data_IF_418276712129
#
_entry.id   IF_418276712129
#
_cell.length_a   1.000
_cell.length_b   1.000
_cell.length_c   1.000
_cell.angle_alpha   90.00
_cell.angle_beta   90.00
_cell.angle_gamma   90.00
#
_symmetry.space_group_name_H-M   'P 1'
#
loop_
_entity.id
_entity.type
_entity.pdbx_description
1 polymer ?
#
# COMPACT_ATOMS: atom_id res chain seq x y z
N UNK A 1 17.19 32.70 -8.83
CA UNK A 1 16.81 32.24 -10.11
C UNK A 1 15.74 30.85 -9.50
N UNK A 2 16.07 29.86 -9.03
CA UNK A 2 15.44 28.76 -9.15
C UNK A 2 14.65 29.20 -7.81
N UNK A 3 15.11 29.61 -6.50
CA UNK A 3 14.51 30.15 -5.95
C UNK A 3 13.66 30.87 -6.09
N UNK A 4 13.62 32.12 -6.79
CA UNK A 4 12.62 32.90 -6.60
C UNK A 4 11.28 32.75 -7.61
N UNK A 5 11.84 31.47 -8.65
CA UNK A 5 11.05 30.57 -9.19
C UNK A 5 10.07 30.17 -8.18
N UNK A 6 10.45 29.15 -7.38
CA UNK A 6 9.65 28.49 -6.89
C UNK A 6 8.98 28.88 -5.57
N UNK A 7 9.47 30.26 -5.17
CA UNK A 7 8.97 30.94 -4.27
C UNK A 7 7.49 31.57 -4.91
N UNK A 8 7.68 32.10 -6.14
CA UNK A 8 6.38 32.59 -6.96
C UNK A 8 5.47 31.46 -7.14
N UNK A 9 5.74 30.39 -7.40
CA UNK A 9 4.42 29.47 -7.40
C UNK A 9 3.93 28.73 -6.72
N UNK A 10 4.68 29.03 -5.11
CA UNK A 10 4.30 29.01 -3.90
C UNK A 10 2.91 30.25 -3.46
N UNK A 11 3.23 31.52 -3.77
CA UNK A 11 2.32 32.63 -3.62
C UNK A 11 1.33 32.08 -4.89
N UNK A 12 1.68 31.66 -6.06
CA UNK A 12 0.30 31.65 -6.97
C UNK A 12 -0.47 30.53 -6.56
N UNK A 13 0.14 29.50 -6.44
CA UNK A 13 -0.47 27.89 -5.81
C UNK A 13 -1.43 28.48 -4.06
N UNK A 14 -0.76 29.15 -2.88
CA UNK A 14 -1.35 29.65 -1.64
C UNK A 14 -1.63 30.96 -1.18
N UNK A 15 -1.27 31.81 -2.01
CA UNK A 15 -1.57 33.23 -1.93
C UNK A 15 0.29 33.36 -0.83
N UNK A 16 0.62 35.01 -0.79
CA UNK A 16 1.49 34.76 -0.24
C UNK A 16 1.85 35.11 1.41
N UNK A 17 0.48 35.11 1.92
CA UNK A 17 0.92 34.98 3.18
C UNK A 17 0.95 33.41 3.78
N UNK A 18 0.42 32.53 2.93
CA UNK A 18 0.80 31.03 3.21
C UNK A 18 2.22 30.63 2.70
N UNK A 19 2.80 30.99 1.65
CA UNK A 19 3.63 30.97 1.11
C UNK A 19 4.85 31.07 2.36
N UNK A 20 4.76 31.79 2.86
CA UNK A 20 5.62 32.41 3.51
C UNK A 20 5.74 31.35 4.72
N UNK A 21 4.74 31.40 5.53
CA UNK A 21 4.29 30.22 6.37
C UNK A 21 5.00 28.90 5.70
N UNK A 22 5.21 28.64 4.99
CA UNK A 22 5.44 27.02 3.90
C UNK A 22 7.27 27.28 3.69
N UNK A 23 7.46 28.63 3.33
CA UNK A 23 8.81 29.17 2.89
C UNK A 23 9.72 28.74 4.55
N UNK A 24 8.92 28.83 5.64
CA UNK A 24 9.82 29.01 6.59
C UNK A 24 9.34 27.59 7.28
N UNK A 25 8.54 26.74 7.58
CA UNK A 25 8.52 25.42 7.64
C UNK A 25 9.39 24.30 6.82
N UNK A 26 9.72 24.39 5.92
CA UNK A 26 10.08 23.61 4.53
C UNK A 26 11.86 24.11 5.52
N UNK A 27 12.06 25.20 6.58
CA UNK A 27 13.58 24.77 7.12
C UNK A 27 13.75 24.32 8.18
N UNK A 28 12.70 23.71 8.82
CA UNK A 28 12.88 22.86 9.90
C UNK A 28 12.53 21.52 9.69
N UNK A 29 13.02 20.63 10.51
CA UNK A 29 13.01 18.98 10.66
C UNK A 29 11.67 18.47 10.45
N UNK A 30 11.72 17.74 9.05
CA UNK A 30 10.50 16.82 8.22
C UNK A 30 9.66 15.78 9.76
N UNK A 31 8.42 15.59 9.79
CA UNK A 31 7.92 15.04 10.60
C UNK A 31 7.46 13.62 10.70
N UNK A 32 7.47 13.00 11.60
CA UNK A 32 7.39 11.64 11.47
C UNK A 32 6.24 11.14 12.16
N UNK A 33 5.83 10.19 11.13
CA UNK A 33 4.43 9.92 11.76
C UNK A 33 4.10 8.21 10.98
N UNK A 34 3.21 7.80 11.60
CA UNK A 34 2.72 6.47 11.22
C UNK A 34 1.55 5.92 11.41
N UNK A 35 0.99 4.97 10.74
CA UNK A 35 -0.37 4.39 10.54
C UNK A 35 -0.30 2.56 11.07
N UNK A 36 -1.18 2.55 11.89
CA UNK A 36 -1.36 1.65 12.55
C UNK A 36 -2.19 0.63 11.96
N UNK A 37 -1.99 -0.89 11.69
CA UNK A 37 -2.76 -2.00 11.15
C UNK A 37 -3.78 -2.40 11.93
N UNK A 38 -4.80 -2.28 11.54
CA UNK A 38 -6.35 -2.44 12.27
C UNK A 38 -6.73 -4.13 12.15
N UNK A 39 -5.61 -5.00 11.39
CA UNK A 39 -5.35 -6.77 11.56
C UNK A 39 -4.96 -6.77 12.28
N UNK A 40 -3.44 -5.96 13.21
CA UNK A 40 -2.60 -6.94 14.04
C UNK A 40 -2.12 -6.45 15.85
N UNK A 41 -3.18 -5.28 15.61
CA UNK A 41 -2.84 -4.21 16.73
C UNK A 41 -4.34 -4.43 17.52
N UNK A 42 -4.20 -5.72 18.58
CA UNK A 42 -5.18 -5.49 19.41
C UNK A 42 -4.91 -4.28 20.54
N UNK A 43 -3.75 -4.08 20.69
CA UNK A 43 -3.17 -2.87 21.56
C UNK A 43 -2.13 -2.17 21.01
N UNK A 44 -2.20 -0.88 21.20
CA UNK A 44 -1.42 0.24 21.07
C UNK A 44 0.34 -0.45 20.90
N UNK A 45 0.83 -0.38 19.96
CA UNK A 45 2.51 -0.76 20.17
C UNK A 45 3.24 0.16 20.56
N UNK A 46 4.05 -0.17 21.59
CA UNK A 46 5.48 0.82 22.31
C UNK A 46 5.82 2.08 21.54
N UNK A 47 5.87 2.21 20.70
CA UNK A 47 6.09 3.46 19.68
C UNK A 47 5.02 4.65 19.64
N UNK A 48 3.93 3.95 20.03
CA UNK A 48 3.09 5.12 20.21
C UNK A 48 2.81 5.69 21.55
N UNK A 49 3.22 5.19 22.13
CA UNK A 49 3.58 6.23 23.76
C UNK A 49 4.61 7.49 23.72
N UNK A 50 5.22 7.42 22.43
CA UNK A 50 6.27 8.75 22.11
C UNK A 50 5.08 9.33 20.75
N UNK A 51 3.91 9.22 20.79
CA UNK A 51 3.07 10.41 20.19
C UNK A 51 3.24 11.53 20.77
N UNK A 52 3.21 12.62 19.67
CA UNK A 52 3.04 14.11 19.48
C UNK A 52 1.28 14.44 19.81
N UNK A 53 0.38 13.37 18.91
CA UNK A 53 -0.65 13.67 18.53
C UNK A 53 -1.40 12.71 17.38
N UNK A 54 -2.62 12.34 17.15
CA UNK A 54 -3.24 12.18 16.17
C UNK A 54 -3.23 12.93 14.79
N UNK A 55 -3.13 11.88 13.50
CA UNK A 55 -3.76 12.27 12.29
C UNK A 55 -4.86 12.76 12.68
N UNK A 56 -5.56 14.20 12.05
CA UNK A 56 -6.60 14.29 12.05
C UNK A 56 -7.62 13.95 10.95
N UNK A 57 -7.42 13.66 9.69
CA UNK A 57 -8.22 12.80 8.92
C UNK A 57 -7.73 11.48 8.77
N UNK A 58 -7.32 10.71 10.16
CA UNK A 58 -6.66 9.30 9.68
C UNK A 58 -6.29 8.82 11.21
N UNK A 59 -7.77 8.20 11.65
CA UNK A 59 -7.88 7.59 12.71
C UNK A 59 -7.17 6.63 13.65
N UNK A 60 -6.11 6.04 12.88
CA UNK A 60 -5.18 5.11 12.76
C UNK A 60 -3.69 5.84 12.72
N UNK A 61 -3.69 7.27 12.48
CA UNK A 61 -2.28 7.87 11.90
C UNK A 61 -2.00 8.27 12.93
N UNK A 62 -0.93 8.20 13.50
CA UNK A 62 0.07 8.92 15.26
C UNK A 62 1.02 9.65 14.23
N UNK A 63 1.49 10.88 15.03
CA UNK A 63 2.70 11.95 14.44
C UNK A 63 3.32 11.60 15.73
N UNK A 64 4.80 11.61 15.65
CA UNK A 64 5.66 10.83 16.74
C UNK A 64 6.31 12.30 17.03
N UNK A 65 6.94 12.13 18.08
CA UNK A 65 7.83 13.10 19.06
C UNK A 65 9.04 13.58 18.22
N UNK A 66 9.87 12.38 17.91
CA UNK A 66 11.02 11.96 17.56
C UNK A 66 11.11 10.85 16.42
N UNK A 67 12.23 10.53 15.25
CA UNK A 67 12.27 9.88 14.48
C UNK A 67 13.23 8.36 14.86
N UNK A 68 12.34 7.68 15.74
CA UNK A 68 12.88 6.32 15.81
C UNK A 68 13.56 5.26 15.32
N UNK A 69 14.46 4.56 15.57
CA UNK A 69 15.15 3.41 14.48
C UNK A 69 14.02 2.31 14.51
N UNK A 70 13.31 2.43 12.94
CA UNK A 70 12.09 1.30 12.93
C UNK A 70 12.35 0.08 12.50
N UNK A 71 13.40 0.02 11.82
CA UNK A 71 14.49 -1.80 11.77
C UNK A 71 14.92 -1.85 13.02
N UNK A 72 14.86 -1.77 13.93
CA UNK A 72 14.91 -1.99 15.22
C UNK A 72 13.88 -2.34 16.18
N UNK A 73 12.29 -2.43 15.52
CA UNK A 73 11.17 -2.33 16.00
C UNK A 73 10.97 -3.54 15.46
N UNK A 74 10.87 -4.93 16.62
CA UNK A 74 9.58 -5.99 16.36
C UNK A 74 8.45 -5.65 15.57
N UNK A 75 7.82 -4.89 15.71
CA UNK A 75 6.19 -4.26 15.86
C UNK A 75 6.64 -4.02 14.02
N UNK A 76 7.02 -3.01 13.42
CA UNK A 76 7.72 -3.13 12.16
C UNK A 76 7.56 -3.55 11.72
N UNK A 77 8.30 -4.80 12.05
CA UNK A 77 8.37 -6.37 11.07
C UNK A 77 7.22 -6.98 11.00
N UNK A 78 6.74 -7.11 11.93
CA UNK A 78 5.45 -8.19 11.71
C UNK A 78 4.34 -7.32 11.13
N UNK A 79 4.34 -5.93 10.91
CA UNK A 79 3.47 -4.94 10.12
C UNK A 79 2.27 -4.44 10.96
N UNK A 80 2.88 -4.25 12.20
CA UNK A 80 1.87 -3.54 13.16
C UNK A 80 1.32 -2.23 12.85
N UNK A 81 2.38 -1.78 11.91
CA UNK A 81 2.33 -0.36 11.63
C UNK A 81 2.92 -0.27 10.47
N UNK A 82 2.57 1.08 9.34
CA UNK A 82 3.48 1.45 8.41
C UNK A 82 3.71 3.13 8.73
N UNK A 83 5.11 3.10 8.71
CA UNK A 83 5.68 4.61 8.39
C UNK A 83 5.36 5.02 7.55
N UNK A 84 4.12 6.41 7.56
CA UNK A 84 3.78 6.97 6.65
C UNK A 84 3.43 8.40 7.06
N UNK A 85 3.91 9.17 6.08
CA UNK A 85 3.61 10.87 6.00
C UNK A 85 1.92 11.00 6.47
N UNK A 86 1.53 11.99 7.71
CA UNK A 86 0.37 12.19 7.97
C UNK A 86 -0.47 12.61 6.78
N UNK A 87 0.26 13.89 5.54
CA UNK A 87 -0.18 14.33 4.32
C UNK A 87 -0.56 13.52 3.58
N UNK A 88 -0.36 12.37 3.28
CA UNK A 88 0.08 11.23 2.32
C UNK A 88 -1.02 10.83 2.86
N UNK A 89 -1.75 10.35 4.01
CA UNK A 89 -3.20 9.68 4.81
C UNK A 89 -4.45 10.39 4.44
N UNK A 90 -3.84 11.63 4.01
CA UNK A 90 -5.37 12.48 3.63
C UNK A 90 -6.14 11.73 2.11
N UNK A 91 -4.72 11.78 1.14
CA UNK A 91 -5.75 10.40 0.08
C UNK A 91 -5.85 9.34 0.39
N UNK A 92 -6.49 8.72 1.67
CA UNK A 92 -7.07 7.72 2.77
C UNK A 92 -7.92 7.94 2.96
N UNK A 93 -7.68 9.24 3.32
CA UNK A 93 -9.32 10.19 3.62
C UNK A 93 -10.43 10.52 2.77
N UNK A 94 -9.72 10.88 1.58
CA UNK A 94 -10.23 11.35 0.61
C UNK A 94 -11.14 9.94 -0.17
N UNK A 95 -10.17 8.64 -0.17
CA UNK A 95 -10.86 7.67 -0.71
C UNK A 95 -11.75 6.91 -0.10
N UNK A 96 -12.06 6.92 1.72
CA UNK A 96 -13.23 6.48 2.29
C UNK A 96 -14.28 7.36 2.01
N UNK A 97 -14.63 8.81 1.65
CA UNK A 97 -15.43 9.49 1.53
C UNK A 97 -15.69 9.07 0.37
N UNK A 98 -15.41 8.71 -0.98
CA UNK A 98 -15.91 8.15 -2.19
C UNK A 98 -16.45 6.95 -2.34
N UNK A 99 -16.39 6.02 -0.82
CA UNK A 99 -16.69 4.75 -1.11
C UNK A 99 -18.00 4.12 -1.25
N UNK A 100 -19.56 3.82 -2.19
CA UNK A 100 -20.33 3.44 -2.35
C UNK A 100 -20.57 2.25 -1.98
N UNK A 101 -22.16 2.25 -1.63
CA UNK A 101 -22.46 0.28 -1.70
C UNK A 101 -21.65 -0.13 -2.83
N UNK A 102 -20.75 -1.18 -2.46
CA UNK A 102 -20.09 -2.14 -3.31
C UNK A 102 -21.46 -3.04 -4.18
N UNK A 103 -21.51 -3.16 -5.30
CA UNK A 103 -22.54 -4.16 -5.62
C UNK A 103 -21.05 -5.58 -6.45
N UNK A 104 -21.21 -6.39 -5.27
CA UNK A 104 -20.58 -7.45 -5.75
C UNK A 104 -19.44 -7.16 -5.37
N UNK A 105 -17.81 -7.46 -6.05
CA UNK A 105 -16.72 -7.39 -5.60
C UNK A 105 -16.32 -6.01 -6.04
N UNK A 106 -15.90 -5.19 -5.21
CA UNK A 106 -15.46 -4.06 -5.79
C UNK A 106 -13.96 -4.37 -6.39
N UNK A 107 -13.39 -3.35 -7.35
CA UNK A 107 -12.14 -3.99 -7.78
C UNK A 107 -11.37 -2.16 -7.65
N UNK A 108 -10.11 -2.48 -7.31
CA UNK A 108 -9.14 -1.05 -7.50
C UNK A 108 -7.98 -1.33 -7.04
N UNK A 109 -7.42 -0.46 -8.08
CA UNK A 109 -6.06 -0.06 -8.28
C UNK A 109 -5.21 1.00 -8.09
N UNK A 110 -4.29 0.28 -7.47
CA UNK A 110 -3.36 1.64 -6.70
C UNK A 110 -2.22 1.43 -7.49
N UNK A 111 -1.92 2.91 -8.74
CA UNK A 111 -1.51 2.32 -10.30
C UNK A 111 0.30 2.77 -10.19
N UNK A 112 0.38 3.71 -9.16
CA UNK A 112 1.52 3.60 -8.19
C UNK A 112 1.91 3.64 -7.05
N UNK A 113 1.93 2.55 -6.86
CA UNK A 113 1.86 1.97 -5.52
C UNK A 113 2.66 1.82 -4.61
N UNK A 114 4.35 1.96 -5.31
CA UNK A 114 5.44 1.58 -4.29
C UNK A 114 5.81 3.23 -3.57
N UNK A 115 6.14 3.04 -2.16
CA UNK A 115 6.81 2.00 -1.52
C UNK A 115 5.35 0.97 -0.73
N UNK A 116 3.71 1.58 -1.00
CA UNK A 116 3.23 0.71 -0.30
C UNK A 116 2.03 1.39 0.63
N UNK A 117 2.30 2.56 1.01
CA UNK A 117 1.87 3.69 1.94
C UNK A 117 0.12 3.84 2.05
N UNK A 118 -0.25 3.95 0.73
CA UNK A 118 -1.30 4.29 0.28
C UNK A 118 -2.44 2.72 -0.03
N UNK A 119 -1.52 2.00 -0.95
CA UNK A 119 -2.12 0.67 -0.90
C UNK A 119 -2.58 -0.12 0.35
N UNK A 120 -2.07 -0.22 1.60
CA UNK A 120 -2.21 -0.44 2.69
C UNK A 120 -3.53 0.08 3.56
N UNK A 121 -3.22 1.63 3.33
CA UNK A 121 -4.68 2.36 3.47
C UNK A 121 -5.58 2.12 2.95
N UNK A 122 -5.62 2.09 2.03
CA UNK A 122 -7.13 1.99 0.89
C UNK A 122 -7.50 -0.07 1.37
N UNK A 123 -6.35 -1.37 2.17
CA UNK A 123 -7.04 -2.21 1.88
C UNK A 123 -7.23 -2.01 2.92
N UNK A 124 -6.88 -1.46 4.35
CA UNK A 124 -7.65 -1.40 5.68
C UNK A 124 -9.13 -0.75 5.70
N UNK A 125 -8.79 0.39 4.56
CA UNK A 125 -10.48 0.95 4.97
C UNK A 125 -11.40 -0.11 3.78
N UNK A 126 -10.41 -0.84 2.67
CA UNK A 126 -11.74 -1.51 1.84
C UNK A 126 -11.95 -2.59 3.13
N UNK A 127 -11.87 -3.30 3.84
CA UNK A 127 -11.43 -4.43 4.38
C UNK A 127 -12.98 -3.98 5.13
N UNK A 128 -12.57 -2.97 6.05
CA UNK A 128 -13.81 -2.18 6.94
C UNK A 128 -14.97 -1.89 6.29
N UNK A 129 -15.04 -1.34 4.73
CA UNK A 129 -16.21 -1.15 3.98
C UNK A 129 -16.50 -2.60 3.33
N UNK A 130 -16.15 -2.94 2.93
CA UNK A 130 -16.55 -4.16 2.31
C UNK A 130 -16.16 -5.61 2.48
N UNK A 131 -15.57 -5.82 3.60
CA UNK A 131 -15.16 -7.23 4.65
C UNK A 131 -14.12 -7.85 3.64
N UNK A 132 -14.83 -9.35 2.95
CA UNK A 132 -13.85 -10.07 1.85
C UNK A 132 -13.86 -9.37 0.69
N UNK A 133 -15.20 -8.95 0.21
CA UNK A 133 -15.62 -7.92 -1.08
C UNK A 133 -15.40 -7.41 -1.84
N UNK A 134 -13.72 -7.52 -1.70
CA UNK A 134 -12.66 -6.20 -2.57
C UNK A 134 -11.57 -7.29 -3.32
N UNK A 135 -11.16 -6.81 -4.62
CA UNK A 135 -9.70 -7.09 -4.76
C UNK A 135 -9.08 -5.64 -5.08
N UNK A 136 -7.64 -5.21 -4.76
CA UNK A 136 -6.67 -4.40 -4.54
C UNK A 136 -5.89 -4.56 -5.50
N UNK A 137 -5.56 -4.22 -6.59
CA UNK A 137 -4.04 -4.73 -7.80
C UNK A 137 -3.13 -3.15 -7.11
N UNK A 138 -2.33 -3.81 -6.79
CA UNK A 138 -1.48 -2.37 -6.46
C UNK A 138 -0.08 -2.40 -7.47
N UNK A 139 0.16 -1.93 -8.56
CA UNK A 139 1.00 -1.73 -9.39
C UNK A 139 1.81 -0.95 -9.04
N UNK A 140 3.50 -1.18 -9.75
CA UNK A 140 4.73 -0.16 -10.00
C UNK A 140 5.36 -1.05 -11.16
N UNK A 141 5.61 0.10 -12.04
CA UNK A 141 6.12 -0.20 -13.00
C UNK A 141 7.93 -0.07 -13.11
N UNK A 142 8.37 -0.11 -11.77
CA UNK A 142 10.31 -0.02 -11.48
C UNK A 142 10.21 -1.30 -10.57
N UNK A 143 11.07 -2.01 -11.51
CA UNK A 143 10.78 -3.75 -11.03
C UNK A 143 12.03 -4.00 -9.66
N UNK A 144 13.06 -2.49 -9.73
CA UNK A 144 13.28 -2.70 -8.47
C UNK A 144 12.87 -1.71 -7.06
N UNK A 145 11.22 -1.25 -7.38
CA UNK A 145 10.59 -1.04 -6.56
C UNK A 145 9.53 -2.19 -6.29
N UNK A 146 9.36 -3.13 -7.03
CA UNK A 146 8.44 -3.97 -6.91
C UNK A 146 8.23 -4.62 -5.79
N UNK A 147 9.87 -5.18 -5.57
CA UNK A 147 10.27 -5.80 -4.13
C UNK A 147 9.95 -5.13 -3.12
N UNK A 148 10.18 -3.96 -2.78
CA UNK A 148 10.21 -3.14 -1.76
C UNK A 148 8.00 -3.35 -1.46
N UNK A 149 7.50 -2.96 -2.07
CA UNK A 149 6.02 -2.94 -2.53
C UNK A 149 5.59 -4.29 -1.57
N UNK A 150 6.01 -5.48 -3.01
CA UNK A 150 5.36 -6.37 -2.25
C UNK A 150 5.94 -7.15 -1.03
N UNK A 151 7.24 -7.06 -0.25
CA UNK A 151 7.40 -7.02 1.62
C UNK A 151 6.32 -6.13 2.50
N UNK A 152 5.95 -4.76 1.72
CA UNK A 152 5.53 -4.31 3.02
C UNK A 152 3.99 -4.36 2.49
N UNK A 153 3.27 -5.16 1.60
CA UNK A 153 2.23 -5.92 1.25
C UNK A 153 1.98 -7.13 1.77
N UNK A 154 3.00 -7.75 1.76
CA UNK A 154 2.95 -8.90 2.78
C UNK A 154 2.75 -9.22 4.53
N UNK A 155 3.84 -7.86 4.14
CA UNK A 155 3.48 -7.59 6.53
C UNK A 155 2.58 -6.71 6.73
N UNK A 156 1.70 -6.34 6.10
CA UNK A 156 0.85 -5.68 6.04
C UNK A 156 -0.32 -6.89 6.42
N UNK A 157 -0.40 -7.91 5.31
CA UNK A 157 -1.02 -9.45 5.43
C UNK A 157 -2.28 -9.42 5.45
N UNK A 158 -3.09 -8.75 4.57
CA UNK A 158 -3.85 -8.60 3.97
C UNK A 158 -4.01 -9.58 2.48
N UNK A 159 -5.13 -10.39 2.67
CA UNK A 159 -4.95 -11.44 1.47
C UNK A 159 -5.50 -11.09 0.04
N UNK A 160 -6.35 -10.06 0.46
CA UNK A 160 -7.28 -9.35 -0.95
C UNK A 160 -6.30 -8.27 -1.72
N UNK A 161 -4.98 -8.11 -1.32
CA UNK A 161 -3.76 -7.16 -2.03
C UNK A 161 -2.98 -8.41 -2.44
N UNK A 162 -2.93 -8.12 -4.40
CA UNK A 162 -2.21 -8.54 -5.25
C UNK A 162 -1.17 -7.48 -5.70
N UNK A 163 -0.04 -7.80 -6.05
CA UNK A 163 1.36 -7.13 -6.15
C UNK A 163 1.30 -7.07 -7.86
N UNK A 164 1.38 -6.00 -9.11
CA UNK A 164 1.70 -6.45 -10.39
C UNK A 164 2.55 -5.25 -10.87
N UNK A 165 3.92 -5.63 -12.16
CA UNK A 165 4.61 -5.10 -12.27
C UNK A 165 4.14 -4.62 -13.88
N UNK A 166 3.56 -3.41 -14.23
CA UNK A 166 3.46 -3.18 -15.60
C UNK A 166 3.16 -1.27 -16.07
N UNK A 167 3.15 -1.40 -17.26
CA UNK A 167 3.05 0.31 -17.45
C UNK A 167 1.59 -0.07 -17.37
N UNK A 168 1.30 1.69 -17.41
CA UNK A 168 -0.27 2.02 -17.24
C UNK A 168 -1.25 1.51 -18.37
N UNK A 169 -0.40 1.82 -19.63
CA UNK A 169 -1.21 1.40 -20.84
C UNK A 169 -1.76 0.02 -20.58
N UNK A 170 -0.83 -1.19 -20.16
CA UNK A 170 -1.43 -2.76 -19.99
C UNK A 170 -2.22 -2.60 -19.28
N UNK A 171 -2.82 -1.71 -18.52
CA UNK A 171 -3.83 -1.88 -18.02
C UNK A 171 -5.76 -1.49 -18.99
N UNK A 172 -5.10 -1.14 -20.40
CA UNK A 172 -6.37 -0.84 -21.00
C UNK A 172 -6.90 -1.85 -22.06
N UNK A 173 -6.14 -2.84 -21.75
CA UNK A 173 -6.47 -3.94 -22.26
C UNK A 173 -7.38 -5.05 -21.07
N UNK A 174 -8.01 -4.20 -19.84
CA UNK A 174 -8.82 -4.50 -18.87
C UNK A 174 -9.93 -3.45 -19.16
N UNK A 175 -10.59 -3.46 -20.39
CA UNK A 175 -11.55 -2.14 -20.33
C UNK A 175 -12.97 -2.08 -18.81
N UNK A 176 -12.84 -0.95 -18.54
CA UNK A 176 -13.98 -0.94 -17.78
C UNK A 176 -13.83 -1.76 -16.75
N UNK A 177 -12.73 -2.84 -16.11
CA UNK A 177 -12.63 -3.47 -14.98
C UNK A 177 -12.69 -3.09 -13.84
N UNK A 178 -12.30 -2.02 -13.38
CA UNK A 178 -11.80 -1.01 -12.17
C UNK A 178 -13.08 -0.16 -11.68
N UNK A 179 -13.58 -0.01 -10.51
CA UNK A 179 -14.79 0.78 -10.07
C UNK A 179 -13.93 1.68 -10.03
N UNK A 180 -12.52 1.79 -8.99
CA UNK A 180 -11.81 3.34 -8.31
C UNK A 180 -10.60 2.70 -8.73
N UNK A 181 -9.66 3.81 -9.24
CA UNK A 181 -8.29 3.87 -9.41
C UNK A 181 -7.54 4.83 -8.90
N UNK A 182 -6.39 4.65 -7.94
CA UNK A 182 -5.50 5.65 -7.37
C UNK A 182 -4.70 5.83 -8.34
N UNK A 183 -3.97 7.17 -8.47
CA UNK A 183 -2.69 7.57 -9.43
C UNK A 183 -2.09 8.48 -8.93
N UNK A 184 -1.60 7.61 -7.59
CA UNK A 184 -0.49 8.78 -7.14
C UNK A 184 1.18 8.45 -7.88
N UNK A 185 0.97 9.55 -8.61
CA UNK A 185 1.81 9.96 -9.74
C UNK A 185 3.48 10.21 -9.54
N UNK A 186 4.52 9.87 -10.42
CA UNK A 186 5.51 10.77 -10.23
C UNK A 186 5.52 12.30 -10.47
N UNK A 187 5.65 13.02 -9.22
CA UNK A 187 5.75 14.35 -9.76
C UNK A 187 6.79 15.00 -9.13
N UNK A 188 7.15 16.42 -9.60
CA UNK A 188 8.43 17.40 -9.10
C UNK A 188 9.08 17.13 -7.85
N UNK A 189 8.03 16.43 -6.63
CA UNK A 189 8.54 16.13 -5.56
C UNK A 189 8.90 16.89 -4.13
N UNK A 190 8.37 18.17 -4.71
CA UNK A 190 8.30 19.66 -3.66
C UNK A 190 7.80 19.58 -2.49
N UNK A 191 7.06 17.95 -2.56
CA UNK A 191 6.98 17.98 -0.76
C UNK A 191 7.50 16.79 -0.67
N UNK A 192 8.64 16.66 -1.14
CA UNK A 192 10.01 15.92 -0.36
C UNK A 192 11.14 16.35 -0.18
N UNK A 193 11.39 17.97 -0.07
CA UNK A 193 11.93 18.63 0.19
C UNK A 193 12.70 19.16 1.28
N UNK A 194 11.91 18.33 2.28
CA UNK A 194 12.79 18.52 3.58
C UNK A 194 13.28 17.50 4.32
N UNK A 195 13.09 15.81 3.49
CA UNK A 195 13.62 14.34 3.21
C UNK A 195 14.53 14.39 2.17
N UNK A 196 14.80 14.88 1.33
CA UNK A 196 15.37 14.77 -0.14
C UNK A 196 16.31 15.89 -0.45
N UNK A 197 17.39 15.37 -0.14
CA UNK A 197 18.23 16.91 -1.03
C UNK A 197 17.97 16.87 -2.04
N UNK A 198 18.48 15.31 -3.02
CA UNK A 198 18.41 15.22 -4.15
C UNK A 198 17.22 15.75 -4.56
N UNK A 199 15.71 15.70 -4.29
CA UNK A 199 14.49 16.37 -4.91
C UNK A 199 14.56 18.23 -5.44
N UNK A 200 15.64 18.46 -3.77
CA UNK A 200 16.11 20.30 -4.20
C UNK A 200 17.01 20.45 -5.35
N UNK A 201 17.64 19.37 -5.41
CA UNK A 201 18.70 19.72 -6.27
C UNK A 201 18.32 19.74 -7.68
N UNK A 202 17.60 18.46 -8.06
CA UNK A 202 16.96 18.19 -9.20
C UNK A 202 15.46 18.92 -9.84
N UNK A 203 15.09 19.67 -8.53
CA UNK A 203 14.08 20.55 -8.87
C UNK A 203 14.56 21.94 -9.53
N UNK A 204 13.56 21.99 -11.28
CA UNK A 204 13.46 23.45 -11.79
C UNK A 204 11.73 23.48 -12.52
N UNK A 205 11.61 24.17 -13.62
CA UNK A 205 10.40 24.49 -14.01
C UNK A 205 10.58 23.94 -15.25
N UNK A 206 11.73 23.50 -15.81
CA UNK A 206 11.50 22.13 -17.04
C UNK A 206 11.09 20.71 -16.47
N UNK A 207 11.45 20.71 -15.02
CA UNK A 207 11.00 19.15 -14.43
C UNK A 207 9.76 19.14 -14.07
N UNK A 208 9.38 20.55 -13.82
CA UNK A 208 7.65 20.19 -13.80
C UNK A 208 6.99 20.23 -14.47
N UNK A 209 7.42 20.30 -16.28
CA UNK A 209 6.73 20.17 -17.47
C UNK A 209 6.80 18.97 -17.95
N UNK A 210 8.22 18.60 -17.92
CA UNK A 210 8.16 16.69 -18.09
C UNK A 210 7.64 16.49 -17.05
N UNK A 211 7.37 16.27 -15.58
CA UNK A 211 6.41 15.98 -15.16
C UNK A 211 4.75 15.80 -15.10
N UNK A 212 4.41 16.95 -15.47
CA UNK A 212 3.33 17.12 -16.27
C UNK A 212 2.84 16.81 -17.19
N UNK A 213 3.71 16.22 -18.06
CA UNK A 213 3.38 15.57 -19.34
C UNK A 213 3.39 14.20 -19.31
N UNK A 214 4.16 13.83 -18.40
CA UNK A 214 4.29 11.98 -18.00
C UNK A 214 2.88 11.71 -17.07
N UNK A 215 2.19 12.50 -16.24
CA UNK A 215 1.23 12.56 -15.75
C UNK A 215 0.01 12.71 -16.26
N UNK A 216 -0.32 13.30 -17.32
CA UNK A 216 -1.22 13.36 -18.28
C UNK A 216 -1.37 11.96 -19.49
N UNK A 217 0.20 11.53 -19.39
CA UNK A 217 0.31 9.78 -20.42
C UNK A 217 -0.38 9.27 -19.47
N UNK A 218 0.08 9.04 -18.16
CA UNK A 218 -0.41 7.78 -17.44
C UNK A 218 -1.88 7.95 -17.06
N UNK A 219 -2.43 8.92 -16.73
CA UNK A 219 -4.03 9.44 -16.36
C UNK A 219 -4.86 8.62 -18.23
N UNK A 220 -4.29 9.49 -19.43
CA UNK A 220 -4.91 8.92 -20.35
C UNK A 220 -4.45 7.33 -21.11
N UNK A 221 -3.57 6.72 -20.60
CA UNK A 221 -2.96 5.35 -20.59
C UNK A 221 -4.22 4.55 -19.88
N UNK A 222 -4.31 4.95 -18.80
CA UNK A 222 -5.65 3.97 -17.47
C UNK A 222 -6.24 4.37 -17.66
N UNK A 223 -6.78 5.48 -18.21
CA UNK A 223 -8.87 5.46 -18.05
C UNK A 223 -9.12 4.78 -18.81
N UNK A 224 -8.74 3.96 -19.67
CA UNK A 224 -9.87 2.86 -20.32
C UNK A 224 -9.98 1.80 -19.25
N UNK A 225 -9.37 1.37 -18.60
CA UNK A 225 -9.38 0.54 -17.65
C UNK A 225 -10.79 0.59 -16.46
N UNK A 226 -11.05 2.50 -16.24
CA UNK A 226 -12.23 2.63 -15.36
C UNK A 226 -13.44 2.42 -16.13
N UNK A 227 -13.69 1.94 -15.13
CA UNK A 227 -15.56 1.61 -15.27
C UNK A 227 -16.34 3.07 -15.62
N UNK A 228 -17.53 2.96 -16.65
CA UNK A 228 -18.12 4.20 -16.23
C UNK A 228 -19.17 4.27 -15.24
N UNK A 229 -19.01 5.20 -14.78
CA UNK A 229 -19.01 5.95 -13.21
C UNK A 229 -18.57 5.66 -12.13
N UNK A 230 -17.12 5.09 -13.21
CA UNK A 230 -15.80 4.55 -11.53
C UNK A 230 -15.53 6.17 -11.38
N UNK A 231 -14.51 5.79 -10.19
CA UNK A 231 -14.05 7.11 -9.56
C UNK A 231 -12.52 6.91 -9.67
N UNK A 232 -11.49 8.10 -10.37
CA UNK A 232 -9.99 8.34 -10.43
C UNK A 232 -10.05 8.79 -9.75
N UNK A 233 -8.88 8.59 -8.24
CA UNK A 233 -8.40 9.35 -7.43
C UNK A 233 -6.39 10.04 -7.96
N UNK A 234 -6.25 11.16 -8.01
CA UNK A 234 -5.79 11.81 -8.88
C UNK A 234 -4.64 12.34 -7.50
N UNK A 235 -3.54 11.90 -7.14
CA UNK A 235 -2.20 12.78 -6.34
C UNK A 235 -1.10 12.62 -6.35
N UNK A 236 -0.44 13.99 -5.75
CA UNK A 236 0.60 14.01 -6.38
C UNK A 236 1.31 14.01 -4.70
N UNK A 237 3.17 14.53 -4.64
CA UNK A 237 3.17 15.14 -3.64
C UNK A 237 4.05 16.30 -3.67
N UNK A 238 3.37 17.13 -4.95
CA UNK A 238 3.76 18.58 -4.87
C UNK A 238 3.03 20.30 -4.90
N UNK A 239 3.42 21.46 -4.91
CA UNK A 239 2.40 21.86 -4.69
C UNK A 239 1.88 23.21 -5.85
N UNK A 240 2.81 22.73 -6.97
CA UNK A 240 2.50 23.34 -7.82
C UNK A 240 1.27 23.31 -8.81
N UNK A 241 0.87 24.56 -9.47
CA UNK A 241 -1.02 24.52 -10.10
C UNK A 241 -0.85 23.61 -11.03
N UNK A 242 0.44 23.78 -11.83
CA UNK A 242 0.18 22.89 -12.98
C UNK A 242 0.55 21.50 -13.26
N UNK A 243 0.58 20.69 -11.77
CA UNK A 243 0.98 19.02 -12.13
C UNK A 243 -0.57 18.85 -11.16
N UNK A 244 -1.18 19.90 -10.43
CA UNK A 244 -2.31 19.80 -9.37
C UNK A 244 -2.98 19.91 -10.47
N UNK A 245 -4.24 21.14 -9.68
CA UNK A 245 -5.31 21.60 -10.69
C UNK A 245 -5.71 21.40 -12.22
N UNK A 246 -3.47 22.07 -12.43
CA UNK A 246 -3.76 21.99 -14.39
C UNK A 246 -4.20 20.62 -14.76
N UNK A 247 -3.62 19.89 -14.22
CA UNK A 247 -3.50 18.53 -14.98
C UNK A 247 -5.03 17.43 -14.68
N UNK A 248 -6.04 18.26 -13.44
CA UNK A 248 -7.22 17.58 -13.37
C UNK A 248 -7.85 18.70 -13.85
N UNK A 249 -8.43 19.61 -14.64
CA UNK A 249 -8.59 20.43 -15.65
C UNK A 249 -8.25 19.36 -17.08
N UNK A 250 -7.55 19.67 -17.53
CA UNK A 250 -6.62 18.82 -18.55
C UNK A 250 -7.83 17.19 -18.55
N UNK A 251 -7.83 16.87 -17.56
CA UNK A 251 -8.09 15.57 -17.40
C UNK A 251 -9.84 15.67 -17.64
N UNK A 252 -10.25 16.38 -17.32
CA UNK A 252 -11.91 16.95 -17.44
C UNK A 252 -12.05 17.69 -18.88
N UNK A 253 -11.24 17.93 -19.11
CA UNK A 253 -11.43 18.48 -20.76
C UNK A 253 -11.37 17.61 -21.83
N UNK A 254 -10.27 16.84 -21.35
CA UNK A 254 -9.59 15.97 -22.83
C UNK A 254 -10.16 14.35 -22.57
N UNK A 255 -10.58 13.83 -21.23
CA UNK A 255 -11.08 12.47 -20.78
C UNK A 255 -12.76 12.41 -20.42
N UNK A 256 -12.75 13.74 -20.77
CA UNK A 256 -14.51 13.60 -21.08
C UNK A 256 -14.46 13.36 -18.68
N UNK A 257 -14.00 13.42 -17.97
CA UNK A 257 -14.25 13.30 -16.78
C UNK A 257 -14.81 14.32 -15.92
N UNK A 258 -15.93 14.54 -14.72
CA UNK A 258 -16.76 15.11 -14.09
C UNK A 258 -15.16 15.28 -12.58
N UNK A 259 -14.86 16.23 -12.44
CA UNK A 259 -14.60 17.11 -11.24
C UNK A 259 -15.02 16.07 -9.88
N UNK A 260 -15.20 15.41 -8.93
CA UNK A 260 -15.65 15.30 -7.58
C UNK A 260 -15.14 15.90 -6.49
N UNK A 261 -15.60 16.85 -5.89
CA UNK A 261 -15.00 17.05 -4.50
C UNK A 261 -15.67 16.76 -3.62
N UNK A 262 -15.36 16.04 -2.74
CA UNK A 262 -15.96 14.92 -1.44
C UNK A 262 -15.91 16.59 -0.48
N UNK A 263 -16.68 16.34 0.66
CA UNK A 263 -16.05 16.97 1.64
C UNK A 263 -14.90 16.79 2.68
N UNK A 264 -14.04 17.16 2.83
CA UNK A 264 -12.65 16.80 3.12
C UNK A 264 -12.27 18.04 3.77
N UNK A 265 -13.15 18.70 4.86
CA UNK A 265 -12.38 20.38 4.64
C UNK A 265 -12.18 19.60 6.42
N UNK A 266 -10.39 19.98 6.94
CA UNK A 266 -9.84 20.02 8.18
C UNK A 266 -8.81 21.28 7.82
N UNK A 267 -8.87 21.85 9.46
CA UNK A 267 -8.07 22.92 9.84
C UNK A 267 -6.52 23.00 8.98
N UNK A 268 -6.02 23.98 8.39
CA UNK A 268 -4.93 24.05 7.73
C UNK A 268 -4.83 23.32 5.83
N UNK A 269 -5.59 22.32 5.87
CA UNK A 269 -6.24 22.02 4.37
C UNK A 269 -6.69 23.06 3.89
N UNK A 270 -6.40 22.89 2.15
CA UNK A 270 -6.28 23.91 1.42
C UNK A 270 -7.49 23.54 0.76
N UNK A 271 -8.68 24.03 0.52
CA UNK A 271 -9.26 23.52 -0.80
C UNK A 271 -8.98 24.28 -2.23
N UNK A 272 -8.41 23.63 -3.31
CA UNK A 272 -8.61 24.47 -4.55
C UNK A 272 -9.59 24.46 -5.58
N UNK A 273 -9.46 24.73 -6.59
CA UNK A 273 -10.71 24.62 -7.83
C UNK A 273 -10.76 23.19 -7.92
N UNK A 274 -9.92 22.30 -8.12
CA UNK A 274 -10.22 20.96 -8.47
C UNK A 274 -10.71 19.96 -7.28
N UNK A 275 -9.76 20.56 -6.16
CA UNK A 275 -9.37 18.93 -5.08
C UNK A 275 -8.85 20.38 -3.44
N UNK A 276 -8.21 18.91 -3.33
CA UNK A 276 -7.23 19.72 -1.85
C UNK A 276 -5.53 19.76 -1.84
N UNK A 277 -4.86 20.54 -1.25
CA UNK A 277 -3.41 21.15 -0.93
C UNK A 277 -3.10 20.69 0.30
N UNK A 278 -2.03 19.80 1.05
CA UNK A 278 -1.78 20.22 2.15
C UNK A 278 0.13 20.63 1.80
N UNK A 279 0.16 21.22 2.68
CA UNK A 279 1.60 21.72 3.13
C UNK A 279 2.23 21.83 4.27
N UNK A 280 3.60 21.70 4.49
CA UNK A 280 3.66 22.26 6.14
C UNK A 280 3.91 23.38 6.18
N UNK A 281 3.57 23.67 7.92
CA UNK A 281 3.80 24.78 8.19
C UNK A 281 2.38 24.99 8.68
N UNK A 282 1.00 24.34 7.43
CA UNK A 282 -0.19 24.71 7.72
C UNK A 282 -1.17 23.19 8.19
N UNK A 283 -0.22 21.91 8.12
CA UNK A 283 -0.74 20.60 8.78
C UNK A 283 0.60 20.01 9.51
N UNK A 284 0.45 19.17 10.07
CA UNK A 284 1.36 18.45 10.42
C UNK A 284 1.45 17.05 9.50
N UNK A 285 2.74 17.64 8.41
CA UNK A 285 3.06 16.41 7.37
C UNK A 285 4.03 17.41 6.39
N UNK A 286 4.28 16.58 5.22
CA UNK A 286 4.77 17.46 4.14
C UNK A 286 3.99 18.03 3.13
N UNK A 287 3.99 17.99 1.62
CA UNK A 287 3.38 18.02 0.66
C UNK A 287 2.06 17.17 -0.06
N UNK A 288 1.22 17.17 -0.10
CA UNK A 288 0.32 16.48 -0.60
C UNK A 288 -1.00 16.96 -1.53
N UNK A 289 -1.10 16.78 -2.54
CA UNK A 289 -2.45 17.27 -3.40
C UNK A 289 -3.19 15.98 -3.38
N UNK A 290 -4.47 16.01 -3.56
CA UNK A 290 -5.50 15.41 -3.83
C UNK A 290 -6.58 15.71 -4.50
N UNK A 291 -7.16 15.35 -5.85
CA UNK A 291 -8.59 15.39 -6.52
C UNK A 291 -8.86 13.86 -6.59
N UNK A 292 -10.35 13.96 -6.67
CA UNK A 292 -11.15 13.02 -7.35
C UNK A 292 -11.67 13.63 -8.75
N UNK A 293 -11.85 12.23 -10.02
CA UNK A 293 -12.64 12.68 -11.32
C UNK A 293 -13.05 11.23 -11.78
N UNK A 294 -14.88 11.31 -11.64
CA UNK A 294 -15.80 10.46 -12.36
C UNK A 294 -15.73 10.20 -13.25
N UNK A 295 -15.69 8.83 -14.07
CA UNK A 295 -15.63 8.87 -15.84
C UNK A 295 -17.11 8.82 -15.91
N UNK A 296 -17.52 9.89 -17.07
CA UNK A 296 -19.13 9.76 -17.51
C UNK A 296 -18.92 8.86 -18.42
N UNK A 297 -20.13 8.00 -18.18
CA UNK A 297 -20.37 7.41 -19.40
C UNK A 297 -20.66 7.45 -20.60
N UNK A 298 -20.12 7.34 -21.83
CA UNK A 298 -20.14 7.80 -23.38
C UNK A 298 -21.61 6.56 -23.22
N UNK A 299 -22.36 7.37 -23.92
CA UNK A 299 -23.63 6.32 -24.93
C UNK A 299 -22.98 4.79 -25.90
N UNK A 300 -22.47 4.20 -24.79
CA UNK A 300 -21.29 3.36 -25.58
C UNK A 300 -22.78 1.74 -25.61
N UNK A 301 -23.43 1.71 -26.43
CA UNK A 301 -24.11 1.00 -27.31
C UNK A 301 -23.41 -0.48 -26.43
N UNK A 302 -23.68 -1.26 -25.76
CA UNK A 302 -23.39 -2.78 -25.91
C UNK A 302 -22.23 -3.73 -25.30
N UNK A 303 -21.26 -2.85 -23.91
CA UNK A 303 -20.35 -3.84 -23.48
C UNK A 303 -21.07 -4.84 -22.72
N UNK A 304 -21.22 -5.53 -23.75
CA UNK A 304 -21.15 -7.28 -23.48
C UNK A 304 -20.32 -7.19 -22.23
N UNK A 305 -20.79 -7.56 -20.98
CA UNK A 305 -19.43 -7.97 -20.05
C UNK A 305 -19.18 -9.45 -20.58
N UNK A 306 -17.91 -9.35 -20.76
CA UNK A 306 -16.51 -10.37 -20.79
C UNK A 306 -17.56 -11.37 -19.78
N UNK A 307 -17.66 -12.58 -20.70
CA UNK A 307 -18.49 -13.87 -19.72
C UNK A 307 -17.46 -14.39 -19.15
N UNK A 308 -17.06 -13.63 -17.69
CA UNK A 308 -16.47 -14.88 -16.78
C UNK A 308 -16.45 -15.70 -17.21
N UNK A 309 -15.43 -16.65 -17.74
CA UNK A 309 -14.93 -18.23 -17.95
C UNK A 309 -15.17 -19.16 -16.44
N UNK A 310 -16.07 -19.29 -16.09
CA UNK A 310 -16.16 -20.57 -15.32
C UNK A 310 -14.98 -21.39 -14.64
N UNK A 311 -14.33 -20.97 -13.37
CA UNK A 311 -13.18 -21.66 -13.22
C UNK A 311 -13.37 -22.96 -14.07
N UNK A 312 -12.32 -23.43 -13.92
CA UNK A 312 -12.25 -25.38 -14.95
C UNK A 312 -12.36 -25.88 -13.30
N UNK A 313 -13.45 -27.12 -12.98
CA UNK A 313 -13.90 -27.18 -11.77
C UNK A 313 -12.27 -28.20 -11.29
N UNK A 314 -11.63 -27.61 -10.68
CA UNK A 314 -10.11 -28.44 -10.03
C UNK A 314 -10.69 -29.99 -9.55
N UNK A 315 -10.19 -30.90 -9.80
CA UNK A 315 -10.14 -31.81 -9.63
C UNK A 315 -10.52 -32.20 -8.14
N UNK A 316 -10.28 -33.57 -7.33
CA UNK A 316 -10.34 -33.71 -5.72
C UNK A 316 -9.39 -32.72 -5.42
N UNK A 317 -9.72 -32.21 -4.22
CA UNK A 317 -8.31 -31.35 -3.39
C UNK A 317 -7.19 -32.48 -3.64
N UNK A 318 -5.57 -32.06 -3.70
CA UNK A 318 -5.27 -32.88 -3.34
C UNK A 318 -4.81 -32.04 -2.18
N UNK A 319 -3.50 -33.39 -1.42
CA UNK A 319 -3.68 -33.22 0.18
C UNK A 319 -2.77 -32.09 0.58
N UNK A 320 -2.22 -31.09 -0.06
CA UNK A 320 -1.66 -29.97 0.10
C UNK A 320 -2.79 -28.75 0.05
N UNK A 321 -3.76 -29.04 -0.94
CA UNK A 321 -4.76 -28.29 -1.16
C UNK A 321 -5.82 -27.86 0.70
N UNK A 322 -5.96 -29.21 0.81
CA UNK A 322 -6.61 -29.96 1.88
C UNK A 322 -5.88 -29.48 3.40
N UNK A 323 -4.72 -29.05 3.25
CA UNK A 323 -4.03 -28.62 4.72
C UNK A 323 -3.80 -27.39 4.12
N UNK A 324 -3.63 -26.57 3.09
CA UNK A 324 -3.81 -24.70 3.00
C UNK A 324 -5.07 -24.40 3.72
N UNK A 325 -6.20 -25.08 3.25
CA UNK A 325 -7.89 -24.71 3.42
C UNK A 325 -7.82 -24.80 5.06
N UNK A 326 -6.66 -25.72 6.01
CA UNK A 326 -6.98 -25.74 7.22
C UNK A 326 -6.51 -24.69 7.48
N UNK A 327 -5.57 -23.82 7.57
CA UNK A 327 -4.31 -22.86 7.90
C UNK A 327 -5.02 -21.34 7.88
N UNK A 328 -6.29 -20.85 6.90
CA UNK A 328 -6.75 -20.06 6.76
C UNK A 328 -8.27 -19.50 7.37
N UNK A 329 -8.31 -18.55 7.54
CA UNK A 329 -10.38 -18.14 8.34
C UNK A 329 -11.09 -17.78 6.61
N UNK A 330 -10.05 -17.96 5.72
CA UNK A 330 -11.20 -17.71 4.30
C UNK A 330 -11.15 -19.25 3.84
N UNK A 331 -11.74 -18.95 2.68
CA UNK A 331 -11.95 -20.46 1.46
C UNK A 331 -10.42 -20.31 0.74
N UNK A 332 -9.52 -20.56 0.61
CA UNK A 332 -8.23 -20.50 -0.13
C UNK A 332 -8.42 -21.32 -1.56
N UNK A 333 -8.30 -20.39 -2.65
CA UNK A 333 -7.97 -21.00 -4.16
C UNK A 333 -6.41 -21.39 -4.06
N UNK A 334 -5.78 -22.25 -3.79
CA UNK A 334 -4.82 -22.88 -4.09
C UNK A 334 -4.04 -23.18 -5.60
N UNK A 335 -2.63 -22.15 -5.79
CA UNK A 335 -2.13 -22.40 -7.17
C UNK A 335 -0.64 -22.96 -6.40
N UNK A 336 0.21 -23.53 -7.36
CA UNK A 336 1.37 -23.68 -7.75
C UNK A 336 2.33 -22.59 -8.62
N UNK A 337 2.81 -21.87 -8.23
CA UNK A 337 3.91 -21.28 -9.30
C UNK A 337 5.45 -21.58 -8.70
N UNK A 338 5.77 -22.15 -9.97
CA UNK A 338 7.41 -23.18 -9.72
C UNK A 338 7.72 -23.45 -8.31
N UNK A 339 6.76 -24.21 -7.55
CA UNK A 339 6.96 -24.81 -6.96
C UNK A 339 6.36 -24.46 -5.17
N UNK A 340 6.40 -22.72 -5.34
CA UNK A 340 5.66 -22.40 -4.20
C UNK A 340 4.03 -22.18 -4.10
N UNK A 341 3.63 -22.85 -3.19
CA UNK A 341 2.18 -22.58 -2.81
C UNK A 341 1.33 -21.16 -2.69
N UNK A 342 0.63 -20.83 -3.39
CA UNK A 342 -0.17 -19.74 -3.08
C UNK A 342 -1.73 -19.85 -2.76
N UNK A 343 -1.72 -19.25 -1.89
CA UNK A 343 -3.28 -18.90 -1.21
C UNK A 343 -3.98 -17.38 -1.75
N UNK A 344 -5.20 -17.65 -2.28
CA UNK A 344 -6.24 -16.58 -3.15
C UNK A 344 -7.42 -16.64 -2.32
N UNK A 345 -8.13 -15.56 -1.77
CA UNK A 345 -9.56 -15.87 -1.42
C UNK A 345 -10.47 -16.25 -2.18
N UNK A 346 -11.53 -17.37 -2.26
CA UNK A 346 -12.33 -18.04 -3.20
C UNK A 346 -12.83 -16.75 -3.56
N UNK A 347 -13.42 -15.73 -3.25
CA UNK A 347 -14.46 -14.72 -3.64
C UNK A 347 -13.76 -14.10 -4.71
N UNK A 348 -12.46 -13.94 -5.01
CA UNK A 348 -11.72 -12.94 -5.77
C UNK A 348 -11.25 -13.48 -6.83
N UNK A 349 -10.63 -14.93 -6.45
CA UNK A 349 -10.11 -15.86 -7.49
C UNK A 349 -10.57 -15.29 -9.02
N UNK A 350 -11.42 -15.24 -9.38
CA UNK A 350 -12.13 -14.90 -10.82
C UNK A 350 -10.99 -13.51 -11.64
N UNK A 351 -11.37 -12.51 -10.87
CA UNK A 351 -10.60 -11.57 -10.92
C UNK A 351 -8.85 -11.33 -10.83
N UNK A 352 -8.62 -12.12 -9.63
CA UNK A 352 -7.21 -12.17 -9.54
C UNK A 352 -6.69 -13.37 -11.36
N UNK A 353 -7.19 -14.27 -11.47
CA UNK A 353 -6.92 -15.25 -12.61
C UNK A 353 -7.15 -14.22 -13.89
N UNK A 354 -8.18 -12.59 -14.12
CA UNK A 354 -8.06 -11.85 -15.46
C UNK A 354 -6.89 -11.44 -15.13
N UNK A 355 -6.67 -10.57 -14.06
CA UNK A 355 -5.17 -9.61 -13.90
C UNK A 355 -3.75 -10.50 -14.43
N UNK A 356 -3.63 -11.87 -13.80
CA UNK A 356 -2.90 -12.66 -13.99
C UNK A 356 -2.27 -12.95 -15.14
N UNK A 357 -3.25 -13.32 -16.00
CA UNK A 357 -3.56 -12.94 -17.53
C UNK A 357 -3.04 -12.31 -18.39
N UNK A 358 -3.27 -10.96 -18.25
CA UNK A 358 -2.87 -9.77 -18.75
C UNK A 358 -1.92 -9.10 -18.09
N UNK A 359 -1.28 -8.67 -16.90
CA UNK A 359 -0.56 -8.03 -16.66
C UNK A 359 0.53 -8.92 -15.69
N UNK A 360 1.80 -8.42 -15.54
CA UNK A 360 2.80 -9.16 -15.49
C UNK A 360 2.51 -9.29 -13.53
N UNK A 361 2.32 -10.58 -12.33
CA UNK A 361 1.68 -10.26 -11.34
C UNK A 361 2.96 -10.79 -10.92
N UNK A 362 3.59 -10.05 -9.34
CA UNK A 362 4.75 -10.38 -8.68
C UNK A 362 4.37 -11.20 -7.44
N UNK A 363 2.99 -10.91 -7.00
CA UNK A 363 2.14 -11.56 -5.65
C UNK A 363 0.87 -11.83 -6.42
N UNK A 364 0.46 -13.08 -6.22
CA UNK A 364 -1.48 -13.28 -6.43
C UNK A 364 -2.13 -13.53 -5.15
N UNK A 365 -1.80 -13.59 -3.84
CA UNK A 365 -2.08 -13.93 -2.82
C UNK A 365 -1.39 -14.02 -1.56
N UNK A 366 -1.28 -14.98 -0.41
CA UNK A 366 -0.49 -15.20 0.33
C UNK A 366 0.72 -16.51 -0.29
N UNK A 367 1.77 -16.03 -0.16
CA UNK A 367 2.86 -17.07 -0.40
C UNK A 367 2.89 -18.17 0.70
N UNK A 368 2.65 -19.49 0.30
CA UNK A 368 2.35 -20.41 1.94
C UNK A 368 3.42 -21.05 1.97
N UNK A 369 4.89 -21.01 1.23
CA UNK A 369 5.71 -22.14 0.92
C UNK A 369 6.23 -22.99 -0.11
N UNK A 370 6.30 -23.80 0.43
CA UNK A 370 6.84 -25.27 -0.54
C UNK A 370 6.35 -26.64 0.01
N UNK A 371 6.32 -27.23 -0.68
CA UNK A 371 6.11 -29.04 -0.10
C UNK A 371 7.50 -29.87 -0.50
N UNK A 372 7.92 -30.37 0.67
CA UNK A 372 8.93 -31.02 0.78
C UNK A 372 8.49 -32.81 1.17
N UNK A 373 8.65 -33.63 0.78
CA UNK A 373 8.20 -34.89 0.86
C UNK A 373 6.61 -34.76 1.56
N UNK A 374 5.98 -34.31 0.95
CA UNK A 374 4.29 -34.06 1.51
C UNK A 374 4.10 -33.11 2.60
N UNK A 375 5.42 -32.69 3.34
CA UNK A 375 5.16 -31.62 4.25
C UNK A 375 5.47 -30.47 3.65
N UNK A 376 4.70 -29.06 4.60
CA UNK A 376 4.69 -27.52 3.97
C UNK A 376 5.91 -27.29 4.69
N UNK A 377 7.04 -26.16 3.79
CA UNK A 377 8.00 -25.69 4.74
C UNK A 377 7.33 -24.75 4.40
N UNK A 378 7.06 -23.71 5.37
CA UNK A 378 6.81 -22.36 5.31
C UNK A 378 6.91 -21.55 4.91
N UNK A 379 6.90 -20.54 4.17
CA UNK A 379 7.21 -19.28 3.75
C UNK A 379 6.99 -18.16 5.22
N UNK A 380 7.34 -16.74 5.27
CA UNK A 380 7.51 -16.03 6.07
C UNK A 380 5.57 -15.28 5.96
N UNK A 381 5.79 -15.08 4.96
CA UNK A 381 4.53 -14.34 4.28
C UNK A 381 3.48 -15.40 4.92
N UNK A 382 3.10 -16.50 4.97
CA UNK A 382 2.17 -17.27 5.50
C UNK A 382 2.03 -16.97 6.65
N UNK A 383 2.86 -16.45 7.60
CA UNK A 383 2.87 -16.34 9.06
C UNK A 383 2.54 -14.90 9.25
N UNK A 384 2.92 -14.01 8.60
CA UNK A 384 2.84 -12.68 8.79
C UNK A 384 1.25 -12.61 8.13
N UNK A 385 0.63 -13.38 7.99
CA UNK A 385 -0.70 -13.11 7.44
C UNK A 385 -1.78 -12.80 8.33
N UNK A 386 -2.72 -12.09 8.23
CA UNK A 386 -3.39 -11.65 9.52
C UNK A 386 -4.78 -12.78 9.41
N UNK A 387 -4.86 -13.51 8.41
CA UNK A 387 -6.11 -14.40 8.51
C UNK A 387 -6.22 -15.79 8.52
N UNK A 388 -4.65 -16.16 9.03
CA UNK A 388 -3.77 -17.08 9.84
C UNK A 388 -4.42 -17.61 11.09
N UNK A 389 -5.10 -18.85 10.94
CA UNK A 389 -5.82 -19.10 11.83
C UNK A 389 -4.90 -19.30 13.29
N UNK A 390 -5.52 -18.87 14.46
CA UNK A 390 -5.07 -19.13 15.45
C UNK A 390 -4.47 -20.68 15.74
N UNK A 391 -3.26 -21.11 15.99
CA UNK A 391 -2.87 -22.71 16.45
C UNK A 391 -2.81 -22.90 15.60
N UNK A 392 -2.44 -22.18 14.30
CA UNK A 392 -2.33 -22.86 12.78
C UNK A 392 -0.42 -23.15 12.49
N UNK A 393 0.00 -22.98 13.54
CA UNK A 393 1.29 -23.20 14.33
C UNK A 393 1.40 -23.28 16.10
N UNK A 394 2.89 -23.88 15.92
CA UNK A 394 3.06 -23.39 17.46
C UNK A 394 3.63 -22.32 17.66
N UNK A 395 3.31 -21.23 18.78
CA UNK A 395 3.83 -20.00 18.98
C UNK A 395 4.39 -19.58 19.95
N UNK A 396 5.51 -18.87 20.49
CA UNK A 396 6.81 -18.25 20.94
C UNK A 396 6.83 -17.33 20.73
N UNK A 397 5.96 -16.84 22.14
CA UNK A 397 6.42 -15.46 22.82
C UNK A 397 8.04 -15.18 22.76
N UNK A 398 8.53 -14.05 22.05
CA UNK A 398 10.43 -13.41 22.21
C UNK A 398 10.78 -12.42 22.90
N UNK A 399 11.35 -12.66 23.61
CA UNK A 399 11.98 -11.30 23.75
C UNK A 399 12.10 -10.49 22.58
N UNK A 400 13.19 -9.32 23.19
CA UNK A 400 13.50 -8.19 21.70
C UNK A 400 14.82 -8.70 21.48
N UNK A 401 15.49 -9.03 22.39
CA UNK A 401 17.37 -9.48 21.93
C UNK A 401 16.89 -10.34 20.79
N UNK A 402 16.03 -11.49 21.35
CA UNK A 402 15.67 -12.78 20.36
C UNK A 402 14.57 -12.45 19.05
N UNK A 403 14.16 -11.37 19.14
CA UNK A 403 13.63 -10.68 17.80
C UNK A 403 14.36 -10.27 17.12
N UNK A 404 14.97 -9.98 17.37
CA UNK A 404 16.19 -8.67 16.36
C UNK A 404 17.38 -9.62 16.11
N UNK A 405 17.78 -10.87 17.19
CA UNK A 405 18.43 -11.53 16.42
C UNK A 405 18.14 -12.62 15.20
N UNK A 406 16.32 -12.87 14.96
CA UNK A 406 16.15 -13.68 13.98
C UNK A 406 16.41 -12.91 12.89
N UNK A 407 15.67 -11.66 12.78
CA UNK A 407 15.68 -10.47 12.14
C UNK A 407 17.03 -10.04 11.14
N UNK A 408 18.00 -10.06 11.99
CA UNK A 408 19.41 -10.70 11.48
C UNK A 408 19.98 -11.38 10.85
N UNK A 409 19.14 -12.59 11.32
CA UNK A 409 19.67 -13.79 10.73
C UNK A 409 20.61 -14.27 11.59
N UNK A 410 20.85 -14.17 12.64
CA UNK A 410 21.87 -14.80 14.07
C UNK A 410 21.03 -16.15 14.46
N UNK A 411 21.68 -16.80 14.75
CA UNK A 411 21.32 -18.27 15.31
C UNK A 411 20.37 -17.66 16.44
N UNK A 412 19.23 -18.73 16.87
CA UNK A 412 18.07 -18.46 17.91
C UNK A 412 18.07 -20.20 18.46
N UNK A 413 18.07 -19.83 19.85
CA UNK A 413 17.85 -21.22 20.25
C UNK A 413 16.12 -21.07 21.48
N UNK A 414 15.29 -21.73 21.13
CA UNK A 414 14.28 -21.94 22.02
C UNK A 414 14.39 -22.71 23.07
N UNK A 415 13.44 -22.54 24.38
CA UNK A 415 13.51 -23.64 25.19
C UNK A 415 13.06 -25.15 25.19
N UNK A 416 13.88 -26.13 26.45
CA UNK A 416 13.81 -27.38 25.66
C UNK A 416 12.36 -27.65 25.63
N UNK A 417 11.40 -26.67 25.90
CA UNK A 417 10.15 -27.69 26.41
C UNK A 417 9.23 -27.23 24.94
N UNK A 418 9.66 -26.55 23.59
CA UNK A 418 9.06 -26.30 22.66
C UNK A 418 9.45 -27.23 21.82
N UNK A 419 8.25 -27.98 21.05
CA UNK A 419 8.19 -28.98 20.07
C UNK A 419 9.12 -28.67 19.00
N UNK A 420 9.77 -29.84 18.41
CA UNK A 420 10.43 -29.74 17.25
C UNK A 420 9.45 -29.23 15.91
N UNK A 421 10.25 -28.90 14.95
CA UNK A 421 9.05 -28.45 13.89
C UNK A 421 8.87 -26.87 13.72
N UNK A 422 7.90 -26.88 12.92
CA UNK A 422 7.89 -25.26 12.13
C UNK A 422 7.38 -24.56 13.82
N UNK A 423 7.97 -23.73 14.12
CA UNK A 423 6.95 -22.85 15.28
C UNK A 423 7.30 -21.57 14.62
N UNK A 424 6.03 -20.56 14.74
CA UNK A 424 5.93 -19.07 14.57
C UNK A 424 6.22 -18.45 15.95
N UNK A 425 7.06 -17.17 15.37
CA UNK A 425 7.77 -16.39 16.80
C UNK A 425 6.77 -15.30 16.77
N UNK A 426 6.39 -14.76 18.05
CA UNK A 426 5.38 -13.53 18.31
C UNK A 426 6.32 -12.89 19.08
N UNK A 427 6.09 -11.27 18.68
CA UNK A 427 6.22 -10.10 19.93
C UNK A 427 5.22 -9.65 20.22
N UNK A 428 5.07 -9.37 21.60
CA UNK A 428 3.49 -8.86 22.13
C UNK A 428 2.47 -9.44 21.36
N UNK A 429 2.44 -10.80 20.88
CA UNK A 429 1.18 -11.67 20.85
C UNK A 429 1.09 -11.66 19.64
N UNK A 430 2.01 -10.74 18.49
CA UNK A 430 1.91 -10.56 17.04
C UNK A 430 3.17 -11.21 16.32
N UNK A 431 2.57 -12.25 15.33
CA UNK A 431 3.56 -12.84 14.59
C UNK A 431 4.60 -12.46 13.97
N UNK A 432 5.80 -12.29 14.02
CA UNK A 432 6.91 -11.52 13.11
C UNK A 432 7.67 -12.76 12.08
N UNK A 433 7.76 -13.72 12.21
CA UNK A 433 8.95 -14.88 11.57
C UNK A 433 8.37 -16.27 12.23
N UNK A 434 9.35 -17.22 11.71
CA UNK A 434 9.31 -18.63 11.22
C UNK A 434 10.60 -19.06 11.25
N UNK A 435 10.93 -20.10 12.17
CA UNK A 435 12.12 -21.02 12.59
C UNK A 435 11.67 -22.40 12.45
N UNK A 436 12.63 -23.59 12.19
CA UNK A 436 12.56 -24.85 11.97
C UNK A 436 13.09 -25.32 13.75
N UNK A 437 12.25 -25.65 14.42
CA UNK A 437 13.25 -26.11 15.97
C UNK A 437 13.80 -27.12 15.59
N UNK A 438 14.83 -27.55 15.88
CA UNK A 438 15.36 -28.89 15.47
C UNK A 438 16.02 -29.95 17.48
N UNK A 439 15.87 -28.79 18.63
CA UNK A 439 15.72 -28.88 19.65
C UNK A 439 16.91 -27.95 20.34
N UNK A 440 18.08 -28.11 19.14
CA UNK A 440 19.14 -27.92 20.21
C UNK A 440 19.83 -26.26 19.33
N UNK A 441 19.10 -26.22 18.12
CA UNK A 441 19.03 -24.83 17.44
C UNK A 441 17.73 -24.57 16.66
N UNK A 442 17.57 -23.45 16.19
CA UNK A 442 16.95 -23.56 15.23
C UNK A 442 17.29 -22.90 13.85
N UNK A 443 16.46 -23.34 12.38
CA UNK A 443 16.58 -22.86 11.29
C UNK A 443 16.38 -21.61 11.21
N UNK A 444 16.65 -20.67 11.14
CA UNK A 444 16.15 -19.62 10.58
C UNK A 444 15.63 -19.38 9.42
N UNK A 445 14.41 -19.05 9.34
CA UNK A 445 13.18 -18.81 7.57
C UNK A 445 13.43 -17.34 7.27
N UNK A 446 13.86 -16.27 8.25
CA UNK A 446 13.52 -14.84 7.75
C UNK A 446 14.30 -14.51 6.50
N UNK A 447 13.91 -14.53 5.30
CA UNK A 447 14.34 -13.79 3.80
C UNK A 447 15.05 -13.23 3.93
N UNK A 448 16.22 -13.45 3.55
CA UNK A 448 17.91 -12.92 2.66
C UNK A 448 17.27 -11.11 2.40
N UNK A 449 16.54 -10.81 2.05
CA UNK A 449 16.26 -9.47 1.42
C UNK A 449 15.63 -8.72 2.02
N UNK A 450 15.36 -8.94 3.77
CA UNK A 450 14.53 -8.38 4.46
C UNK A 450 15.23 -8.59 6.00
N UNK A 451 16.66 -8.79 5.69
CA UNK A 451 17.37 -9.20 6.78
C UNK A 451 17.79 -7.71 7.42
N UNK A 452 18.10 -7.52 8.41
CA UNK A 452 17.87 -6.45 9.32
C UNK A 452 20.16 -6.34 8.94
N UNK A 453 20.39 -5.35 8.49
CA UNK A 453 21.76 -5.00 8.57
C UNK A 453 22.46 -3.94 9.13
N UNK A 454 21.72 -3.63 10.35
CA UNK A 454 22.56 -2.23 11.31
C UNK A 454 22.62 -3.19 12.42
N UNK A 455 24.18 -3.18 12.82
CA UNK A 455 24.50 -3.74 14.02
C UNK A 455 23.34 -3.55 15.77
N UNK A 456 22.66 -4.89 16.14
CA UNK A 456 22.17 -4.75 16.75
C UNK A 456 22.47 -4.79 18.90
#
# INVERSE_FOLDING_TARGET
MKEETFTGMLRDAFGSNRAEVILEALKEEASTAIRLNPLKAETEPEIVKGTFGNVPWCRLGRVLSERPSFTLDPAFHSGVYYVQDSSSMFVGQVFREMLGKPEGVLKVLDLCAAPGGKTTDMASSLREHCGNGFLLVSNEVMSNRCGILADNVARWGDPNVIVTSADPSAFAKLPGFFDIILTDVPCSGEGMFRKDEEAVRQWSGENVELCCARQKRILADVWPALKDGGLLVYSTCTFNTKENDGNVEWASETLGAEIATPDCGFPGVLRTGCGYSLAPGLVPGEGQYCAVLRKIGGNAAGQRGSRTSRPEKSGKPDGAEKLLKSLFTFDPVVSDRNGTMIASPAEIAAEIAVITRTVRTISSGVKCGCLKNGKLVPDEDLILNAFLRENAFEEVETDRQTALSYLHRDGIVLDAGIPRGYVALTWRGVRYGVVNNLGNRCNNLHPMNRRILRSI
#
